data_IF_680701572939
#
_entry.id   IF_680701572939
#
_cell.length_a   1.000
_cell.length_b   1.000
_cell.length_c   1.000
_cell.angle_alpha   90.00
_cell.angle_beta   90.00
_cell.angle_gamma   90.00
#
_symmetry.space_group_name_H-M   'P 1'
#
loop_
_entity.id
_entity.type
_entity.pdbx_description
1 polymer ?
#
# COMPACT_ATOMS: atom_id res chain seq x y z
N UNK A 1 -7.15 -9.82 9.52
CA UNK A 1 -5.77 -9.00 9.00
C UNK A 1 -5.78 -8.59 8.04
N UNK A 2 -6.16 -7.57 7.40
CA UNK A 2 -5.69 -7.21 5.73
C UNK A 2 -4.08 -7.79 5.52
N UNK A 3 -3.91 -8.16 4.38
CA UNK A 3 -2.31 -8.43 3.97
C UNK A 3 -0.91 -7.37 4.08
N UNK A 4 -1.62 -6.02 4.19
CA UNK A 4 -0.85 -4.77 4.26
C UNK A 4 -0.27 -4.61 5.80
N UNK A 5 -1.48 -5.11 7.10
CA UNK A 5 -1.10 -5.26 7.97
C UNK A 5 -0.26 -6.28 8.50
N UNK A 6 -0.09 -7.33 8.10
CA UNK A 6 0.95 -8.38 8.07
C UNK A 6 2.16 -8.16 7.85
N UNK A 7 2.54 -7.47 6.26
CA UNK A 7 3.65 -6.76 5.78
C UNK A 7 3.99 -5.88 6.63
N UNK A 8 3.08 -4.70 7.29
CA UNK A 8 3.82 -3.90 7.95
C UNK A 8 4.48 -4.44 9.36
N UNK A 9 3.62 -5.42 10.11
CA UNK A 9 4.19 -5.94 11.60
C UNK A 9 5.58 -6.78 11.25
N UNK A 10 5.55 -7.67 10.53
CA UNK A 10 6.92 -7.99 9.50
C UNK A 10 7.78 -7.16 9.10
N UNK A 11 7.70 -6.26 9.01
CA UNK A 11 9.15 -5.38 8.69
C UNK A 11 9.32 -4.20 9.93
N UNK A 12 8.32 -3.56 10.78
CA UNK A 12 8.42 -3.37 12.08
C UNK A 12 9.12 -3.90 13.06
N UNK A 13 8.36 -5.47 12.90
CA UNK A 13 9.23 -6.07 13.69
C UNK A 13 10.63 -6.07 13.36
N UNK A 14 11.26 -7.06 12.31
CA UNK A 14 12.23 -6.48 11.85
C UNK A 14 13.32 -5.35 12.16
N UNK A 15 12.69 -4.58 11.78
CA UNK A 15 13.15 -2.54 12.13
C UNK A 15 13.59 -3.14 13.67
N UNK A 16 12.29 -3.24 14.61
CA UNK A 16 13.08 -3.18 15.95
C UNK A 16 13.94 -3.82 16.28
N UNK A 17 14.08 -5.43 15.87
CA UNK A 17 14.98 -6.28 16.13
C UNK A 17 16.58 -5.67 15.75
N UNK A 18 16.42 -5.45 14.43
CA UNK A 18 17.85 -4.27 14.19
C UNK A 18 18.31 -3.20 15.14
N UNK A 19 17.06 -2.43 15.32
CA UNK A 19 17.60 -1.46 15.99
C UNK A 19 17.94 -1.85 17.29
N UNK A 20 17.39 -2.71 18.56
CA UNK A 20 18.04 -3.53 19.41
C UNK A 20 19.20 -4.25 19.02
N UNK A 21 19.31 -4.53 18.28
CA UNK A 21 20.97 -5.35 17.92
C UNK A 21 22.19 -3.87 17.90
N UNK A 22 21.65 -2.79 17.00
CA UNK A 22 22.74 -1.85 16.68
C UNK A 22 22.75 -0.67 17.60
N UNK A 23 21.45 -0.94 18.66
CA UNK A 23 21.66 -0.02 19.84
C UNK A 23 22.77 -0.74 21.11
N UNK A 24 22.41 -2.35 21.39
CA UNK A 24 22.96 -2.89 22.20
C UNK A 24 25.26 -3.01 21.48
N UNK A 25 24.85 -2.70 20.21
CA UNK A 25 26.61 -3.34 19.55
C UNK A 25 27.25 -1.44 20.22
N UNK A 26 26.17 -0.42 19.81
CA UNK A 26 27.01 1.16 20.15
C UNK A 26 26.95 1.28 21.26
N UNK A 27 26.09 0.73 22.02
CA UNK A 27 26.66 1.03 24.16
C UNK A 27 27.57 0.25 24.27
N UNK A 28 27.31 -1.00 23.55
CA UNK A 28 28.78 -1.58 24.41
C UNK A 28 30.35 -1.31 23.57
N UNK A 29 30.41 -0.71 21.74
CA UNK A 29 31.09 -0.02 21.81
C UNK A 29 31.77 1.09 22.51
N UNK A 30 30.56 1.88 22.42
CA UNK A 30 30.73 3.08 23.46
C UNK A 30 31.14 2.53 25.35
N UNK A 31 30.90 2.01 25.41
CA UNK A 31 31.69 1.23 26.54
C UNK A 31 33.09 0.59 26.62
N UNK A 32 33.26 0.02 25.59
CA UNK A 32 35.09 -0.47 25.26
C UNK A 32 35.53 1.12 25.04
N UNK A 33 35.24 1.79 24.15
CA UNK A 33 36.24 3.12 24.26
C UNK A 33 36.42 3.76 25.04
N UNK A 34 35.18 4.04 25.93
CA UNK A 34 35.19 4.94 27.21
C UNK A 34 36.63 3.80 28.54
N UNK A 35 36.27 2.95 28.46
CA UNK A 35 37.10 1.92 29.28
C UNK A 35 38.80 1.80 29.12
N UNK A 36 38.64 1.86 27.64
CA UNK A 36 40.24 1.86 26.56
C UNK A 36 40.98 3.29 27.05
N UNK A 37 40.34 3.88 27.26
CA UNK A 37 40.52 5.83 27.73
C UNK A 37 40.79 6.05 29.10
N UNK A 38 39.81 5.86 29.98
CA UNK A 38 40.40 5.71 31.69
C UNK A 38 41.46 4.45 31.66
N UNK A 39 41.52 3.33 31.19
CA UNK A 39 42.42 2.91 31.21
C UNK A 39 44.05 2.74 30.53
N UNK A 40 43.84 3.70 29.54
CA UNK A 40 45.05 4.45 29.36
C UNK A 40 45.91 5.95 30.36
N UNK A 41 44.78 6.42 30.63
CA UNK A 41 44.74 7.50 31.56
C UNK A 41 45.92 6.75 32.82
N UNK A 42 45.56 5.58 33.17
CA UNK A 42 45.16 4.96 34.50
C UNK A 42 46.88 4.67 34.19
N UNK A 43 47.22 3.75 33.19
CA UNK A 43 48.66 3.71 32.44
C UNK A 43 49.94 4.99 32.69
N UNK A 44 49.29 5.94 32.25
CA UNK A 44 49.99 7.17 32.35
C UNK A 44 50.80 7.86 33.57
N UNK A 45 49.61 7.74 34.44
CA UNK A 45 49.49 8.54 35.81
C UNK A 45 50.46 7.38 36.38
N UNK A 46 50.19 6.52 36.62
CA UNK A 46 50.90 4.96 37.61
C UNK A 46 52.57 5.38 37.10
N UNK A 47 52.45 5.12 35.47
CA UNK A 47 54.39 5.27 35.42
C UNK A 47 54.66 6.50 35.38
N UNK A 48 53.99 7.83 35.36
CA UNK A 48 54.62 9.01 35.64
C UNK A 48 54.80 9.23 37.07
N UNK A 49 54.05 8.57 38.26
CA UNK A 49 54.40 8.48 39.38
C UNK A 49 55.42 8.25 39.54
N UNK A 50 55.47 6.53 38.92
CA UNK A 50 56.86 5.67 39.40
C UNK A 50 58.03 6.09 39.18
N UNK A 51 57.99 6.80 38.07
CA UNK A 51 59.37 7.69 37.71
C UNK A 51 59.27 9.06 38.69
N UNK A 52 58.73 9.59 38.75
CA UNK A 52 58.51 10.74 39.78
C UNK A 52 59.16 9.97 41.18
N UNK A 53 59.22 9.24 41.85
CA UNK A 53 59.51 8.52 43.20
C UNK A 53 60.45 7.81 42.85
N UNK A 54 61.39 7.56 41.42
CA UNK A 54 62.60 7.13 41.41
C UNK A 54 62.94 7.95 41.83
N UNK A 55 63.40 9.29 42.16
CA UNK A 55 64.29 10.38 42.24
C UNK A 55 63.83 10.57 44.02
N UNK A 56 62.89 10.20 44.29
CA UNK A 56 61.96 10.82 45.93
C UNK A 56 63.11 9.92 46.87
N UNK A 57 63.86 10.52 47.34
CA UNK A 57 65.21 9.96 49.00
C UNK A 57 63.93 10.44 50.13
N UNK A 58 63.93 9.50 50.86
CA UNK A 58 63.43 9.33 52.30
C UNK A 58 63.90 10.28 53.14
N UNK A 59 64.97 11.10 53.08
CA UNK A 59 65.16 12.14 53.73
C UNK A 59 64.87 13.25 53.96
N UNK A 60 63.94 13.82 53.11
CA UNK A 60 63.06 15.39 53.30
C UNK A 60 61.86 14.65 54.22
N UNK A 61 61.94 14.97 55.15
CA UNK A 61 60.70 15.25 56.32
C UNK A 61 59.78 16.17 56.09
N UNK A 62 59.91 17.19 54.82
CA UNK A 62 58.82 18.16 54.75
C UNK A 62 57.99 17.61 53.54
N UNK A 63 58.23 16.95 52.97
CA UNK A 63 57.48 16.62 51.76
C UNK A 63 56.70 15.23 51.69
N UNK A 64 55.47 15.34 51.23
CA UNK A 64 54.33 14.18 51.81
C UNK A 64 54.27 13.54 49.82
N UNK A 65 53.66 12.32 50.11
CA UNK A 65 53.24 11.55 48.74
C UNK A 65 51.73 12.62 48.20
N UNK A 66 51.14 13.00 49.21
CA UNK A 66 49.76 13.95 48.99
C UNK A 66 50.60 15.23 48.39
N UNK A 67 51.41 15.67 48.93
CA UNK A 67 51.97 16.97 48.02
C UNK A 67 52.46 17.14 46.45
N UNK A 68 53.10 15.94 46.31
CA UNK A 68 53.60 14.87 45.24
C UNK A 68 52.67 15.00 44.52
N UNK A 69 51.92 14.05 44.58
CA UNK A 69 50.19 13.99 44.36
C UNK A 69 49.56 15.00 43.85
N UNK A 70 49.45 16.33 44.58
CA UNK A 70 48.84 17.69 43.92
C UNK A 70 49.51 18.28 43.29
N UNK A 71 50.82 18.17 42.99
CA UNK A 71 52.30 19.19 41.70
C UNK A 71 51.94 18.23 40.71
N UNK A 72 51.66 17.09 40.35
CA UNK A 72 51.41 15.83 39.39
C UNK A 72 50.21 15.65 38.79
N UNK A 73 49.32 15.73 40.16
CA UNK A 73 47.84 15.97 39.28
C UNK A 73 47.32 17.23 39.57
N UNK A 74 47.18 18.07 38.84
CA UNK A 74 46.31 19.18 38.45
C UNK A 74 45.10 18.60 38.07
N UNK A 75 44.44 17.62 38.54
CA UNK A 75 43.47 16.61 38.03
C UNK A 75 42.04 16.91 38.42
N UNK A 76 41.61 17.42 36.83
CA UNK A 76 40.07 17.41 37.22
C UNK A 76 39.54 15.70 37.72
N UNK A 77 39.49 16.13 39.66
CA UNK A 77 38.71 14.49 40.41
C UNK A 77 37.96 13.63 40.54
N UNK A 78 37.89 13.40 39.15
CA UNK A 78 36.71 12.68 39.10
C UNK A 78 36.53 11.14 38.47
N UNK A 79 37.53 10.84 38.00
CA UNK A 79 38.48 9.12 37.78
C UNK A 79 39.10 8.86 38.48
N UNK A 80 39.96 9.45 39.32
CA UNK A 80 40.95 8.71 40.37
C UNK A 80 40.63 8.42 41.31
N UNK A 81 40.24 7.33 41.52
CA UNK A 81 39.66 6.52 43.16
C UNK A 81 41.18 7.25 44.48
N UNK A 82 42.15 6.36 44.27
CA UNK A 82 43.04 5.95 45.56
C UNK A 82 44.26 6.04 44.63
N UNK A 83 45.65 6.93 45.17
CA UNK A 83 46.86 6.61 44.72
C UNK A 83 47.26 5.68 45.83
N UNK A 84 48.05 4.29 45.52
CA UNK A 84 48.84 3.65 46.64
C UNK A 84 50.45 3.77 46.47
N UNK A 85 51.71 3.94 47.43
CA UNK A 85 52.09 3.90 47.35
C UNK A 85 52.89 2.83 48.48
N UNK A 86 53.78 1.86 47.57
CA UNK A 86 53.91 0.42 48.22
C UNK A 86 55.88 0.34 48.44
N UNK A 87 55.99 -0.62 49.60
CA UNK A 87 57.98 -0.32 49.60
C UNK A 87 58.11 -1.61 49.18
N UNK A 88 59.20 -2.27 48.61
CA UNK A 88 59.68 -3.28 48.35
C UNK A 88 59.24 -4.86 48.87
N UNK A 89 58.59 -4.55 49.71
CA UNK A 89 58.14 -5.73 50.59
C UNK A 89 56.67 -6.26 50.15
N UNK A 90 55.96 -4.41 49.08
CA UNK A 90 54.54 -4.69 48.99
C UNK A 90 53.60 -4.33 50.10
N UNK A 91 54.39 -3.53 50.88
CA UNK A 91 53.80 -3.01 52.76
C UNK A 91 53.41 -1.52 51.81
N UNK A 92 51.75 -1.15 52.50
CA UNK A 92 51.84 0.55 51.86
C UNK A 92 52.39 0.99 52.95
N UNK A 93 53.26 2.15 52.31
CA UNK A 93 54.40 3.35 52.69
C UNK A 93 53.05 4.53 52.98
N UNK A 94 52.64 4.86 52.14
CA UNK A 94 52.11 5.90 51.84
C UNK A 94 50.87 5.86 50.85
N UNK A 95 49.64 7.16 50.95
CA UNK A 95 48.43 6.98 49.93
C UNK A 95 47.69 8.56 50.11
N UNK A 96 47.16 8.70 48.85
CA UNK A 96 46.60 10.01 48.21
C UNK A 96 45.21 9.60 49.51
N UNK A 97 45.04 10.73 49.92
CA UNK A 97 43.57 10.86 50.97
C UNK A 97 42.71 11.37 49.89
N UNK A 98 42.26 10.63 49.45
CA UNK A 98 40.96 10.58 48.32
C UNK A 98 39.17 10.46 49.26
N UNK A 99 38.27 10.80 47.96
CA UNK A 99 37.27 11.24 48.91
C UNK A 99 36.36 9.88 48.73
N UNK A 100 37.18 8.74 49.78
CA UNK A 100 36.46 7.74 49.86
C UNK A 100 35.55 7.89 50.93
N UNK A 101 34.54 8.68 50.92
CA UNK A 101 34.14 9.06 52.51
C UNK A 101 32.94 8.29 52.15
N UNK A 102 32.14 6.88 51.68
CA UNK A 102 30.99 6.51 51.16
C UNK A 102 31.07 5.06 50.92
N UNK A 103 32.87 4.80 50.56
CA UNK A 103 33.35 3.34 49.86
C UNK A 103 34.41 3.02 50.97
N UNK A 104 34.26 1.40 51.28
CA UNK A 104 35.82 0.90 51.90
C UNK A 104 37.13 1.27 50.81
N UNK A 105 37.88 2.04 51.06
CA UNK A 105 39.13 2.14 50.05
C UNK A 105 39.89 0.46 50.47
N UNK A 106 39.88 0.46 49.13
CA UNK A 106 40.70 -1.03 49.36
C UNK A 106 42.25 -1.21 49.51
N UNK A 107 42.49 -1.09 50.47
CA UNK A 107 44.00 -1.16 51.10
C UNK A 107 44.42 -2.28 51.33
N UNK A 108 45.13 -3.08 50.38
CA UNK A 108 45.60 -4.54 50.98
C UNK A 108 47.44 -4.63 50.21
N UNK A 109 48.24 -5.17 51.03
CA UNK A 109 49.30 -5.57 50.73
C UNK A 109 49.30 -6.15 48.94
N UNK A 110 50.43 -5.38 48.31
CA UNK A 110 50.44 -6.08 46.79
C UNK A 110 51.49 -7.30 46.93
N UNK A 111 51.20 -8.04 46.43
CA UNK A 111 52.52 -9.27 46.02
C UNK A 111 53.77 -8.59 44.86
N UNK A 112 54.79 -8.36 45.00
CA UNK A 112 55.52 -7.63 44.33
C UNK A 112 56.51 -9.15 43.56
N UNK A 113 56.52 -10.38 43.79
CA UNK A 113 56.88 -11.19 43.32
C UNK A 113 57.08 -11.62 41.71
N UNK A 114 55.19 -11.41 41.63
CA UNK A 114 54.91 -11.31 39.81
C UNK A 114 54.89 -9.96 39.36
N UNK A 115 55.03 -8.97 39.94
CA UNK A 115 55.46 -7.46 38.99
C UNK A 115 55.72 -7.65 37.61
N UNK A 116 55.28 -8.18 36.54
CA UNK A 116 55.98 -7.63 35.31
C UNK A 116 56.62 -6.64 34.76
N UNK A 117 58.13 -6.26 34.15
CA UNK A 117 58.55 -4.72 33.74
C UNK A 117 57.50 -3.91 33.56
N UNK A 118 56.69 -4.17 32.80
CA UNK A 118 55.42 -3.15 32.10
C UNK A 118 54.37 -2.55 33.32
N UNK A 119 54.57 -3.48 34.59
CA UNK A 119 53.01 -3.50 35.32
C UNK A 119 52.30 -4.44 35.40
N UNK A 120 51.17 -4.08 36.13
CA UNK A 120 50.20 -5.43 36.32
C UNK A 120 48.96 -4.04 36.18
N UNK A 121 47.67 -4.88 35.67
CA UNK A 121 45.97 -4.19 35.97
C UNK A 121 45.51 -4.93 36.69
N UNK A 122 44.55 -5.24 37.25
CA UNK A 122 43.65 -6.10 37.60
C UNK A 122 42.29 -4.87 37.88
N UNK A 123 40.67 -5.40 37.60
CA UNK A 123 39.82 -5.75 37.42
C UNK A 123 39.20 -6.13 38.54
N UNK A 124 38.47 -5.31 40.01
CA UNK A 124 38.25 -5.99 40.88
C UNK A 124 36.83 -5.15 41.24
N UNK A 125 35.62 -5.72 42.10
CA UNK A 125 34.75 -5.37 43.00
C UNK A 125 34.97 -4.95 44.03
N UNK A 126 34.32 -4.08 44.67
CA UNK A 126 33.65 -3.99 46.15
C UNK A 126 32.67 -3.64 46.49
N UNK A 127 31.71 -3.97 47.12
CA UNK A 127 30.16 -4.26 46.80
C UNK A 127 29.28 -4.59 45.28
N UNK A 128 29.10 -3.21 45.01
CA UNK A 128 28.26 -3.09 43.62
C UNK A 128 28.98 -2.28 42.62
N UNK A 129 30.28 -1.63 43.07
CA UNK A 129 31.29 -1.00 42.15
C UNK A 129 32.38 -1.59 42.04
N UNK A 130 32.69 -1.56 40.76
CA UNK A 130 33.86 -2.42 39.99
C UNK A 130 34.87 -0.97 40.24
N UNK A 131 36.12 -1.66 39.66
CA UNK A 131 36.80 -0.93 40.74
C UNK A 131 38.31 -1.36 39.55
N UNK A 132 39.43 -0.44 38.69
CA UNK A 132 40.60 -0.88 37.55
C UNK A 132 41.62 -0.21 38.90
N UNK A 133 42.43 -1.17 38.89
CA UNK A 133 43.92 -0.87 39.51
C UNK A 133 44.67 -0.86 38.39
N UNK A 134 45.53 -0.09 38.58
CA UNK A 134 46.94 -0.32 37.52
C UNK A 134 48.68 -0.06 38.36
N UNK A 135 49.04 -0.92 38.39
CA UNK A 135 50.08 -0.60 39.47
C UNK A 135 51.32 -0.91 38.66
N UNK A 136 52.22 0.00 38.87
CA UNK A 136 53.88 -0.21 38.13
C UNK A 136 54.81 0.13 39.28
N UNK A 137 56.21 -0.70 38.68
CA UNK A 137 57.01 -0.90 39.52
C UNK A 137 57.83 0.76 39.89
N UNK A 138 58.48 0.97 40.93
CA UNK A 138 59.23 1.99 41.04
C UNK A 138 60.50 1.31 40.84
N UNK A 139 61.52 1.72 40.21
CA UNK A 139 62.72 1.37 39.91
C UNK A 139 64.02 2.12 40.77
N UNK A 140 65.15 1.90 40.69
CA UNK A 140 66.62 2.90 41.19
C UNK A 140 67.11 3.17 40.04
N UNK A 141 67.96 3.31 39.74
CA UNK A 141 68.78 3.80 38.42
C UNK A 141 69.71 3.07 38.24
N UNK A 142 69.90 1.63 39.16
CA UNK A 142 70.34 0.12 39.08
C UNK A 142 69.09 -0.96 37.82
N UNK A 143 67.94 -0.73 37.61
CA UNK A 143 66.51 -1.39 37.96
C UNK A 143 66.08 -2.49 38.41
N UNK A 144 66.95 -1.84 39.52
CA UNK A 144 66.15 -2.79 40.93
C UNK A 144 65.18 -1.97 41.29
N UNK A 145 63.69 -3.21 41.81
CA UNK A 145 62.72 -2.67 42.33
C UNK A 145 62.79 -2.08 43.55
N UNK A 146 62.42 -0.67 43.82
CA UNK A 146 62.22 -0.50 45.22
C UNK A 146 61.03 -0.47 45.97
N UNK A 147 59.93 -0.60 44.87
CA UNK A 147 58.68 0.05 45.36
C UNK A 147 57.79 0.00 44.46
N UNK A 148 56.15 0.36 44.66
CA UNK A 148 55.24 0.30 43.81
C UNK A 148 54.41 1.32 43.63
N UNK A 149 53.67 1.99 42.80
CA UNK A 149 53.09 2.73 42.76
C UNK A 149 51.55 2.25 42.34
N UNK A 150 50.29 2.26 42.98
CA UNK A 150 49.18 1.69 42.37
C UNK A 150 48.07 2.83 42.37
N UNK A 151 47.37 3.11 41.17
CA UNK A 151 46.24 4.03 40.65
C UNK A 151 45.18 3.36 40.91
N UNK A 152 44.16 3.36 41.55
CA UNK A 152 42.93 2.62 41.40
C UNK A 152 42.05 3.70 41.20
N UNK A 153 41.08 3.87 40.29
CA UNK A 153 40.26 4.63 39.11
C UNK A 153 38.92 3.71 39.13
N UNK A 154 37.75 4.67 39.59
CA UNK A 154 36.61 4.37 39.25
C UNK A 154 35.95 4.63 37.90
N UNK A 155 35.27 3.73 37.14
CA UNK A 155 34.39 3.47 36.19
C UNK A 155 32.72 4.42 36.52
N UNK A 156 32.66 4.67 37.33
CA UNK A 156 31.52 4.87 37.99
C UNK A 156 30.78 6.19 37.15
N UNK A 157 31.48 6.92 36.58
CA UNK A 157 31.00 8.05 35.39
C UNK A 157 30.58 7.25 34.15
N UNK A 158 31.13 6.31 33.72
CA UNK A 158 30.87 5.78 32.15
C UNK A 158 29.58 5.77 32.06
N UNK A 159 29.00 5.06 33.06
CA UNK A 159 27.38 4.71 32.62
C UNK A 159 26.67 6.04 32.93
N UNK A 160 26.63 7.42 33.19
CA UNK A 160 26.27 8.72 32.46
C UNK A 160 26.72 9.07 31.53
N UNK A 161 27.64 8.65 30.86
CA UNK A 161 27.97 8.85 29.56
C UNK A 161 27.03 7.65 28.83
N UNK A 162 26.85 6.68 28.67
CA UNK A 162 26.34 5.63 28.19
C UNK A 162 24.49 5.75 28.19
N UNK A 163 24.30 6.81 29.08
CA UNK A 163 22.78 6.85 29.11
C UNK A 163 22.64 8.28 28.32
N UNK A 164 22.78 9.04 27.44
CA UNK A 164 23.08 10.02 26.43
C UNK A 164 22.93 9.17 25.23
N UNK A 165 23.70 8.19 25.52
CA UNK A 165 24.02 7.57 24.07
C UNK A 165 22.53 6.57 23.53
N UNK A 166 22.30 6.41 24.84
CA UNK A 166 20.83 5.36 25.32
C UNK A 166 19.80 6.20 24.85
N UNK A 167 19.81 7.43 25.23
CA UNK A 167 18.41 7.67 24.70
C UNK A 167 18.15 8.97 23.73
N UNK A 168 19.77 8.97 23.06
CA UNK A 168 19.92 9.50 21.37
C UNK A 168 19.25 8.39 20.59
N UNK A 169 19.58 7.50 20.65
CA UNK A 169 19.05 5.75 20.38
C UNK A 169 17.90 5.58 20.35
N UNK A 170 17.23 5.68 21.75
CA UNK A 170 15.58 5.87 21.72
C UNK A 170 15.14 6.57 20.43
N UNK A 171 15.59 7.93 21.20
CA UNK A 171 14.58 8.64 20.03
C UNK A 171 14.99 8.35 18.56
N UNK A 172 16.16 8.27 17.90
CA UNK A 172 15.77 7.78 16.47
C UNK A 172 15.36 6.88 16.23
N UNK A 173 15.22 5.61 17.23
CA UNK A 173 14.70 4.22 16.74
C UNK A 173 12.67 5.26 16.72
N UNK A 174 12.29 5.74 17.57
CA UNK A 174 11.03 6.31 17.56
C UNK A 174 10.97 7.24 16.49
N UNK A 175 11.42 7.96 16.44
CA UNK A 175 11.35 8.94 14.90
C UNK A 175 11.48 7.46 13.36
N UNK A 176 12.23 6.99 13.74
CA UNK A 176 12.38 5.66 12.41
C UNK A 176 11.53 5.03 12.10
N UNK A 177 10.61 4.52 13.77
CA UNK A 177 8.90 3.51 13.63
C UNK A 177 8.12 4.58 13.81
N UNK A 178 8.37 5.70 13.67
CA UNK A 178 6.98 6.94 13.38
C UNK A 178 6.77 6.85 11.58
N UNK A 179 8.26 7.17 11.20
CA UNK A 179 7.96 7.48 9.58
C UNK A 179 7.99 5.99 9.05
N UNK A 180 8.28 4.87 9.32
CA UNK A 180 8.25 3.56 8.89
C UNK A 180 6.36 3.66 8.66
N UNK A 181 5.45 3.67 10.16
CA UNK A 181 4.70 3.93 10.14
C UNK A 181 3.42 4.89 9.55
N UNK A 182 4.18 6.06 8.84
CA UNK A 182 3.26 7.16 7.94
C UNK A 182 3.22 6.64 6.59
N UNK A 183 4.65 5.74 6.59
CA UNK A 183 4.85 5.74 5.12
C UNK A 183 4.12 4.74 4.93
N UNK A 184 3.82 3.22 6.01
CA UNK A 184 2.98 2.41 5.45
C UNK A 184 1.89 2.50 5.03
N UNK A 185 1.02 3.47 5.98
CA UNK A 185 -0.34 4.56 5.93
C UNK A 185 -0.51 4.80 4.60
N UNK A 186 0.28 5.95 4.34
CA UNK A 186 0.58 6.66 3.22
C UNK A 186 0.16 5.74 1.61
N UNK A 187 1.31 4.71 1.44
CA UNK A 187 0.97 3.57 0.60
C UNK A 187 -0.15 2.60 0.35
N UNK A 188 -0.48 1.86 1.48
CA UNK A 188 -1.92 1.73 1.64
C UNK A 188 -2.97 2.08 1.42
N UNK A 189 -3.14 3.28 2.05
CA UNK A 189 -4.13 4.36 1.31
C UNK A 189 -4.30 4.49 -0.17
N UNK A 190 -3.11 4.69 -0.94
CA UNK A 190 -3.12 5.18 -1.91
C UNK A 190 -2.60 4.02 -3.06
N UNK A 191 -2.06 3.07 -3.04
CA UNK A 191 -2.06 1.95 -3.83
C UNK A 191 -2.92 1.10 -3.23
N UNK A 192 -3.86 0.89 -2.44
CA UNK A 192 -4.50 -0.52 -1.96
C UNK A 192 -6.05 0.00 -1.97
N UNK A 193 -5.90 0.74 -0.98
CA UNK A 193 -7.57 1.41 0.06
C UNK A 193 -8.57 1.99 -1.35
N UNK A 194 -7.88 2.73 -1.68
CA UNK A 194 -8.15 4.19 -2.22
C UNK A 194 -8.97 3.54 -3.90
N UNK A 195 -8.17 2.92 -4.74
CA UNK A 195 -8.29 1.97 -5.75
C UNK A 195 -9.59 0.58 -5.66
N UNK A 196 -9.16 -0.04 -5.04
CA UNK A 196 -10.20 -0.93 -4.28
C UNK A 196 -11.89 -0.09 -3.83
N UNK A 197 -12.06 0.81 -3.42
CA UNK A 197 -12.72 1.62 -3.07
C UNK A 197 -13.39 2.10 -4.41
N UNK A 198 -12.39 2.36 -5.31
CA UNK A 198 -13.30 3.00 -6.89
C UNK A 198 -13.48 2.01 -7.75
N UNK A 199 -13.24 0.72 -7.45
CA UNK A 199 -13.70 -0.46 -8.27
C UNK A 199 -14.82 -1.02 -7.66
N UNK A 200 -15.62 -1.32 -6.78
CA UNK A 200 -16.17 -1.58 -5.83
C UNK A 200 -17.21 -0.34 -5.76
N UNK A 201 -17.43 1.06 -5.50
CA UNK A 201 -18.25 2.00 -6.33
C UNK A 201 -18.68 1.75 -8.23
N UNK A 202 -17.64 1.62 -8.43
CA UNK A 202 -18.00 1.55 -10.23
C UNK A 202 -18.35 -0.09 -10.64
N UNK A 203 -18.39 -0.81 -9.72
CA UNK A 203 -19.31 -2.43 -9.53
C UNK A 203 -20.34 -2.19 -9.32
N UNK A 204 -20.96 -1.70 -8.61
CA UNK A 204 -22.21 -0.97 -8.07
C UNK A 204 -22.75 -0.59 -8.99
N UNK A 205 -22.50 0.82 -9.94
CA UNK A 205 -22.99 1.89 -10.27
C UNK A 205 -22.93 1.01 -11.79
N UNK A 206 -22.57 0.03 -12.36
CA UNK A 206 -22.43 -1.08 -13.39
C UNK A 206 -23.50 -1.85 -12.79
N UNK A 207 -23.61 -2.27 -12.36
CA UNK A 207 -25.06 -3.31 -11.69
C UNK A 207 -26.24 -2.36 -11.65
N UNK A 208 -26.14 -1.18 -11.49
CA UNK A 208 -27.68 -0.92 -11.30
C UNK A 208 -27.86 0.16 -12.62
N UNK A 209 -26.71 -0.05 -13.82
CA UNK A 209 -27.60 -0.08 -15.16
C UNK A 209 -26.44 0.99 -15.62
N UNK A 210 -25.48 1.83 -14.60
CA UNK A 210 -24.89 2.51 -15.53
C UNK A 210 -23.48 1.87 -16.30
N UNK A 211 -23.50 1.67 -17.62
CA UNK A 211 -22.52 1.00 -18.61
C UNK A 211 -21.34 1.51 -18.97
N UNK A 212 -21.64 2.78 -18.99
CA UNK A 212 -20.73 4.12 -19.56
C UNK A 212 -19.37 4.16 -18.65
N UNK A 213 -19.71 3.81 -17.78
CA UNK A 213 -18.43 4.24 -16.76
C UNK A 213 -17.55 3.45 -16.76
N UNK A 214 -15.89 4.01 -16.19
CA UNK A 214 -14.66 3.56 -17.02
C UNK A 214 -13.81 3.99 -15.95
N UNK A 215 -12.87 3.40 -14.87
CA UNK A 215 -12.33 3.20 -14.30
C UNK A 215 -11.26 3.84 -14.75
N UNK A 216 -10.72 4.72 -14.46
CA UNK A 216 -9.04 5.29 -14.58
C UNK A 216 -7.95 4.46 -13.77
N UNK A 217 -6.38 4.19 -14.67
CA UNK A 217 -5.27 3.52 -13.94
C UNK A 217 -4.89 4.28 -12.95
N UNK A 218 -4.62 2.97 -11.63
CA UNK A 218 -4.21 2.95 -10.47
C UNK A 218 -2.84 3.45 -10.20
N UNK A 219 -2.02 3.02 -11.38
CA UNK A 219 -0.39 3.04 -11.18
C UNK A 219 -0.24 1.90 -10.54
N UNK A 220 -0.70 1.02 -10.23
CA UNK A 220 -0.54 -0.69 -9.31
C UNK A 220 -0.28 -1.20 -10.64
N UNK A 221 0.61 -1.92 -10.85
CA UNK A 221 0.32 -2.94 -12.39
C UNK A 221 -0.74 -3.96 -12.07
N UNK A 222 -1.15 -4.66 -11.15
CA UNK A 222 -1.92 -5.89 -10.60
C UNK A 222 -3.16 -5.32 -10.73
N UNK A 223 -3.37 -4.29 -10.23
CA UNK A 223 -4.73 -3.22 -10.38
C UNK A 223 -5.42 -2.71 -11.27
N UNK A 224 -4.27 -2.18 -12.23
CA UNK A 224 -4.69 -1.83 -13.69
C UNK A 224 -4.70 -3.08 -14.32
N UNK A 225 -4.59 -4.19 -14.12
CA UNK A 225 -5.33 -5.41 -14.77
C UNK A 225 -6.43 -5.72 -14.49
N UNK A 226 -6.73 -5.73 -13.72
CA UNK A 226 -8.06 -5.92 -13.20
C UNK A 226 -8.94 -4.81 -13.52
N UNK A 227 -8.57 -3.51 -13.56
CA UNK A 227 -9.57 -2.38 -14.18
C UNK A 227 -9.24 -2.62 -15.68
N UNK A 228 -8.39 -2.92 -16.10
CA UNK A 228 -8.52 -3.27 -17.33
C UNK A 228 -9.75 -4.26 -18.27
N UNK A 229 -9.17 -5.45 -17.36
CA UNK A 229 -10.43 -6.44 -17.56
C UNK A 229 -11.53 -5.93 -17.24
N UNK A 230 -11.70 -5.21 -16.12
CA UNK A 230 -13.44 -4.37 -15.26
C UNK A 230 -14.30 -3.68 -16.56
N UNK A 231 -13.29 -2.85 -17.51
CA UNK A 231 -13.69 -1.78 -18.30
C UNK A 231 -13.96 -2.60 -19.52
N UNK A 232 -13.32 -3.50 -20.08
CA UNK A 232 -13.44 -4.44 -20.83
C UNK A 232 -14.94 -5.13 -20.72
N UNK A 233 -15.46 -5.98 -19.35
CA UNK A 233 -16.49 -6.58 -19.67
C UNK A 233 -17.50 -5.45 -19.47
N UNK A 234 -17.38 -4.56 -18.72
CA UNK A 234 -18.26 -3.26 -19.05
C UNK A 234 -18.92 -2.54 -20.61
N UNK A 235 -17.63 -2.51 -21.57
CA UNK A 235 -17.84 -2.59 -22.60
C UNK A 235 -18.75 -3.68 -23.58
N UNK A 236 -18.32 -4.65 -23.23
CA UNK A 236 -18.79 -6.21 -23.61
C UNK A 236 -20.79 -5.67 -22.92
N UNK A 237 -20.72 -5.61 -21.95
CA UNK A 237 -22.16 -5.37 -21.53
C UNK A 237 -22.82 -4.52 -22.36
N UNK A 238 -22.38 -2.99 -22.70
CA UNK A 238 -22.79 -1.99 -22.58
C UNK A 238 -23.26 -2.66 -24.63
N UNK A 239 -22.34 -3.36 -25.15
CA UNK A 239 -22.25 -3.45 -26.70
C UNK A 239 -23.32 -4.51 -26.69
N UNK A 240 -23.65 -5.79 -25.96
CA UNK A 240 -24.60 -6.42 -25.94
C UNK A 240 -25.97 -5.66 -25.38
N UNK A 241 -26.24 -4.61 -24.65
CA UNK A 241 -27.45 -4.08 -24.94
C UNK A 241 -27.89 -3.63 -25.72
N UNK A 242 -26.33 -2.57 -26.62
CA UNK A 242 -27.42 -2.04 -27.44
C UNK A 242 -27.59 -2.86 -28.56
N UNK A 243 -27.16 -4.24 -29.02
CA UNK A 243 -27.25 -5.46 -29.51
C UNK A 243 -29.04 -5.88 -29.45
N UNK A 244 -29.05 -6.09 -28.11
CA UNK A 244 -30.23 -6.42 -27.55
C UNK A 244 -31.60 -5.51 -28.13
N UNK A 245 -30.98 -4.30 -27.84
CA UNK A 245 -32.17 -3.16 -28.25
C UNK A 245 -32.27 -2.97 -29.57
N UNK A 246 -31.64 -3.16 -30.60
CA UNK A 246 -31.77 -3.35 -31.94
C UNK A 246 -31.98 -4.15 -32.32
N UNK A 247 -32.48 -5.15 -32.06
CA UNK A 247 -32.93 -6.86 -32.20
C UNK A 247 -34.46 -6.82 -31.78
N UNK A 248 -34.73 -6.21 -30.69
CA UNK A 248 -36.13 -6.01 -30.35
C UNK A 248 -36.55 -5.22 -31.06
N UNK A 249 -36.36 -3.93 -31.54
CA UNK A 249 -36.71 -2.84 -32.21
C UNK A 249 -37.23 -3.15 -33.91
N UNK A 250 -35.93 -4.30 -34.38
CA UNK A 250 -36.43 -5.06 -36.03
C UNK A 250 -37.74 -6.03 -35.68
N UNK A 251 -37.07 -6.86 -34.00
CA UNK A 251 -38.76 -7.96 -34.29
C UNK A 251 -39.64 -7.28 -34.19
N UNK A 252 -40.42 -6.08 -33.74
CA UNK A 252 -40.98 -5.64 -33.59
C UNK A 252 -41.63 -4.99 -34.79
N UNK A 253 -40.58 -4.48 -35.41
CA UNK A 253 -40.94 -3.90 -37.01
C UNK A 253 -41.36 -4.92 -37.54
N UNK A 254 -40.67 -6.14 -37.75
CA UNK A 254 -41.32 -7.28 -38.41
C UNK A 254 -42.66 -7.81 -37.91
N UNK A 255 -42.93 -8.42 -36.46
CA UNK A 255 -44.25 -8.53 -35.78
C UNK A 255 -45.37 -7.45 -36.82
N UNK A 256 -45.22 -6.35 -36.35
CA UNK A 256 -46.25 -5.21 -37.23
C UNK A 256 -46.53 -5.43 -38.68
N UNK A 257 -45.42 -5.65 -39.46
CA UNK A 257 -45.37 -6.02 -40.42
C UNK A 257 -46.26 -6.98 -41.36
N UNK A 258 -45.99 -8.22 -40.41
CA UNK A 258 -46.89 -9.89 -40.28
C UNK A 258 -47.91 -9.73 -39.88
N UNK A 259 -48.58 -9.18 -39.17
CA UNK A 259 -49.66 -8.39 -39.03
C UNK A 259 -50.79 -7.98 -39.56
N UNK A 260 -50.18 -6.88 -39.97
CA UNK A 260 -50.61 -6.06 -41.18
C UNK A 260 -50.98 -7.29 -42.91
N UNK A 261 -49.84 -7.90 -42.76
CA UNK A 261 -50.13 -8.79 -43.84
C UNK A 261 -51.16 -9.49 -43.76
N UNK A 262 -51.32 -10.24 -42.96
CA UNK A 262 -52.07 -11.38 -42.33
C UNK A 262 -53.23 -10.53 -42.65
N UNK A 263 -54.01 -9.68 -42.04
CA UNK A 263 -54.88 -8.64 -42.02
C UNK A 263 -55.41 -8.63 -43.62
N UNK A 264 -54.41 -8.32 -44.38
CA UNK A 264 -54.58 -7.91 -45.52
C UNK A 264 -55.37 -9.14 -46.21
N UNK A 265 -54.69 -10.15 -46.26
CA UNK A 265 -54.95 -11.44 -46.78
C UNK A 265 -56.28 -11.95 -46.20
N UNK A 266 -56.54 -11.90 -44.97
CA UNK A 266 -58.09 -12.15 -44.01
C UNK A 266 -58.79 -11.35 -45.30
N UNK A 267 -59.30 -10.14 -45.14
CA UNK A 267 -59.98 -9.44 -46.49
C UNK A 267 -59.90 -9.55 -47.57
N UNK A 268 -58.79 -10.06 -48.43
CA UNK A 268 -58.37 -10.16 -49.46
C UNK A 268 -59.58 -11.56 -49.70
N UNK A 269 -59.21 -12.65 -48.59
CA UNK A 269 -60.19 -14.18 -48.27
C UNK A 269 -61.80 -13.59 -48.59
N UNK A 270 -61.98 -13.06 -47.73
CA UNK A 270 -63.41 -12.66 -46.99
C UNK A 270 -64.10 -11.49 -48.92
N UNK A 271 -63.54 -10.72 -49.30
CA UNK A 271 -63.64 -9.92 -50.23
C UNK A 271 -63.91 -10.97 -51.44
N UNK A 272 -62.84 -12.01 -52.03
CA UNK A 272 -63.27 -13.14 -52.83
C UNK A 272 -64.24 -13.88 -52.81
N UNK A 273 -64.78 -14.16 -51.69
CA UNK A 273 -66.14 -14.82 -50.99
C UNK A 273 -67.31 -14.02 -51.66
N UNK A 274 -67.19 -12.57 -50.54
CA UNK A 274 -68.47 -11.71 -51.04
C UNK A 274 -68.48 -11.24 -52.25
N UNK A 275 -67.43 -11.38 -53.44
CA UNK A 275 -67.42 -10.99 -54.75
C UNK A 275 -68.23 -12.02 -55.51
N UNK A 276 -67.25 -13.49 -55.19
CA UNK A 276 -68.63 -14.32 -55.80
C UNK A 276 -69.87 -14.06 -55.32
N UNK A 277 -70.52 -14.67 -54.08
CA UNK A 277 -71.89 -14.64 -53.40
C UNK A 277 -72.53 -13.78 -53.63
N UNK A 278 -72.15 -12.05 -53.81
CA UNK A 278 -72.77 -11.15 -54.30
C UNK A 278 -72.76 -11.05 -55.52
N UNK A 279 -72.16 -10.96 -56.34
CA UNK A 279 -72.08 -10.98 -58.10
C UNK A 279 -73.01 -11.50 -58.41
N UNK A 280 -73.18 -12.88 -58.28
CA UNK A 280 -74.33 -13.73 -58.64
C UNK A 280 -75.67 -13.45 -58.94
N UNK A 281 -76.45 -12.77 -57.48
CA UNK A 281 -77.62 -11.99 -57.45
C UNK A 281 -77.57 -11.12 -58.24
N UNK A 282 -76.96 -9.91 -57.83
CA UNK A 282 -76.29 -8.87 -58.13
C UNK A 282 -76.72 -9.13 -59.85
N UNK A 283 -75.99 -10.08 -60.80
CA UNK A 283 -76.29 -10.19 -62.17
C UNK A 283 -77.65 -11.08 -62.53
N UNK A 284 -78.50 -11.68 -61.29
CA UNK A 284 -79.78 -12.05 -61.52
C UNK A 284 -80.81 -10.68 -61.50
N UNK A 285 -80.50 -9.70 -60.69
CA UNK A 285 -81.35 -8.45 -60.37
C UNK A 285 -81.01 -7.64 -61.60
N UNK A 286 -79.69 -7.34 -62.62
CA UNK A 286 -79.36 -6.53 -63.20
C UNK A 286 -79.95 -7.23 -64.13
N UNK A 287 -79.96 -8.21 -64.58
CA UNK A 287 -80.68 -9.10 -65.68
C UNK A 287 -81.65 -9.14 -65.79
N UNK A 288 -82.66 -9.19 -64.94
CA UNK A 288 -84.19 -9.25 -64.67
C UNK A 288 -84.87 -7.83 -64.71
N UNK A 289 -84.18 -6.89 -64.34
CA UNK A 289 -84.37 -5.37 -64.67
C UNK A 289 -84.00 -5.46 -66.54
N UNK A 290 -82.90 -5.48 -66.74
CA UNK A 290 -83.00 -5.36 -67.93
C UNK A 290 -83.86 -5.96 -69.26
N UNK A 291 -83.97 -7.13 -68.43
CA UNK A 291 -85.60 -7.57 -69.59
C UNK A 291 -86.78 -7.04 -69.21
N UNK A 292 -87.02 -6.65 -67.92
CA UNK A 292 -88.11 -6.04 -67.70
C UNK A 292 -88.33 -4.73 -68.82
N UNK A 293 -87.39 -3.71 -68.68
CA UNK A 293 -87.17 -2.61 -69.27
C UNK A 293 -87.08 -2.98 -70.93
N UNK A 294 -86.75 -4.08 -71.36
CA UNK A 294 -86.70 -4.03 -73.02
C UNK A 294 -88.14 -4.44 -73.29
N UNK A 295 -88.92 -4.97 -72.26
CA UNK A 295 -90.49 -5.31 -72.84
C UNK A 295 -91.01 -4.26 -72.39
N UNK A 296 -90.76 -2.81 -71.86
CA UNK A 296 -91.86 -1.90 -71.92
C UNK A 296 -91.36 -0.62 -73.31
N UNK A 297 -92.03 0.38 -73.54
CA UNK A 297 -92.13 0.90 -74.41
C UNK A 297 -91.04 2.37 -74.10
N UNK A 298 -90.48 3.11 -74.74
CA UNK A 298 -89.16 3.99 -74.37
C UNK A 298 -89.54 5.26 -73.75
N UNK A 299 -91.10 5.89 -73.43
CA UNK A 299 -91.46 6.83 -73.20
C UNK A 299 -92.39 6.34 -71.05
N UNK A 300 -92.37 4.57 -70.97
CA UNK A 300 -92.62 4.52 -70.09
C UNK A 300 -92.02 4.77 -68.96
N UNK A 301 -92.63 5.24 -68.02
CA UNK A 301 -92.57 5.74 -66.54
C UNK A 301 -91.85 4.85 -65.78
N UNK A 302 -92.01 3.30 -65.77
CA UNK A 302 -91.07 2.69 -65.04
C UNK A 302 -89.47 2.00 -65.50
N UNK A 303 -89.39 2.77 -66.84
CA UNK A 303 -88.11 2.67 -66.82
C UNK A 303 -86.99 3.30 -65.81
N UNK A 304 -87.17 4.27 -65.60
CA UNK A 304 -86.31 5.20 -65.06
C UNK A 304 -86.35 4.32 -63.42
N UNK A 305 -86.69 3.76 -63.23
CA UNK A 305 -86.79 2.56 -61.56
C UNK A 305 -86.31 1.72 -62.23
N UNK A 306 -86.52 0.40 -63.28
CA UNK A 306 -85.16 0.01 -63.91
C UNK A 306 -83.97 0.35 -64.34
N UNK A 307 -83.75 1.52 -64.73
CA UNK A 307 -82.30 1.82 -64.91
C UNK A 307 -81.48 2.24 -63.50
N UNK A 308 -82.33 2.67 -62.71
CA UNK A 308 -81.44 2.97 -61.03
C UNK A 308 -80.74 1.34 -60.60
N UNK A 309 -82.18 0.80 -60.53
CA UNK A 309 -81.84 -0.95 -60.04
C UNK A 309 -80.38 -1.67 -60.90
N UNK A 310 -80.52 -1.21 -62.11
CA UNK A 310 -78.85 -1.30 -63.41
C UNK A 310 -77.66 -0.43 -62.17
N UNK A 311 -77.87 0.70 -62.01
CA UNK A 311 -76.96 1.49 -61.67
C UNK A 311 -76.83 1.31 -60.45
N UNK A 312 -77.23 0.81 -59.50
CA UNK A 312 -77.22 0.64 -58.22
C UNK A 312 -76.40 -0.52 -58.22
N UNK A 313 -76.75 -1.83 -58.95
CA UNK A 313 -76.22 -2.91 -58.69
C UNK A 313 -74.98 -2.88 -59.44
N UNK A 314 -74.71 -2.17 -60.45
CA UNK A 314 -73.04 -2.14 -61.03
C UNK A 314 -72.43 -1.34 -60.04
N UNK A 315 -73.05 -0.34 -59.29
CA UNK A 315 -72.16 0.17 -58.28
C UNK A 315 -72.11 -0.81 -56.92
N UNK A 316 -72.26 -1.32 -56.80
CA UNK A 316 -72.64 -2.14 -55.61
C UNK A 316 -71.06 -3.43 -56.22
N UNK A 317 -71.41 -3.56 -57.23
CA UNK A 317 -69.96 -4.48 -57.82
C UNK A 317 -68.60 -3.90 -58.10
N UNK A 318 -68.81 -2.83 -58.59
CA UNK A 318 -67.33 -1.64 -58.90
C UNK A 318 -67.03 -1.73 -57.55
N UNK A 319 -67.78 -1.50 -55.97
CA UNK A 319 -67.15 -1.29 -54.53
C UNK A 319 -66.25 -2.71 -54.50
N UNK A 320 -66.86 -3.66 -54.78
CA UNK A 320 -66.42 -4.90 -54.33
C UNK A 320 -65.11 -5.63 -55.24
N UNK A 321 -65.16 -4.54 -56.38
CA UNK A 321 -63.87 -5.05 -57.16
C UNK A 321 -62.70 -4.24 -56.47
N UNK A 322 -62.97 -2.66 -56.50
CA UNK A 322 -62.02 -1.90 -55.96
C UNK A 322 -61.65 -2.53 -54.50
N UNK A 323 -62.61 -3.07 -52.89
CA UNK A 323 -62.10 -3.71 -52.59
C UNK A 323 -61.65 -4.96 -52.39
N UNK A 324 -61.65 -5.74 -53.48
CA UNK A 324 -60.90 -7.12 -53.78
C UNK A 324 -59.19 -6.51 -54.40
N UNK A 325 -59.13 -5.25 -54.87
CA UNK A 325 -57.95 -5.17 -55.62
C UNK A 325 -57.01 -4.36 -54.71
N UNK A 326 -57.28 -3.95 -53.58
CA UNK A 326 -56.71 -3.50 -52.45
C UNK A 326 -56.19 -4.15 -51.73
N UNK A 327 -56.90 -5.71 -51.71
CA UNK A 327 -55.79 -6.95 -50.84
C UNK A 327 -54.91 -7.77 -51.97
N UNK A 328 -54.65 -7.31 -53.35
CA UNK A 328 -54.42 -7.97 -54.18
C UNK A 328 -52.85 -7.22 -54.25
N UNK A 329 -51.61 -8.16 -53.99
CA UNK A 329 -50.59 -7.57 -54.47
C UNK A 329 -49.93 -7.64 -55.72
N UNK A 330 -49.58 -5.83 -56.27
CA UNK A 330 -49.66 -5.87 -57.73
C UNK A 330 -48.34 -6.75 -58.32
N UNK A 331 -49.02 -7.32 -59.44
CA UNK A 331 -47.79 -8.17 -60.12
C UNK A 331 -46.44 -7.97 -60.12
N UNK A 332 -45.37 -8.47 -59.98
CA UNK A 332 -44.24 -7.84 -59.94
C UNK A 332 -43.78 -7.76 -61.68
N UNK A 333 -43.87 -7.12 -62.10
CA UNK A 333 -43.17 -6.17 -63.65
C UNK A 333 -42.14 -6.08 -63.93
N UNK A 334 -41.81 -7.34 -63.76
CA UNK A 334 -40.52 -7.16 -64.37
C UNK A 334 -39.90 -6.58 -65.56
N UNK A 335 -39.23 -5.55 -65.74
CA UNK A 335 -38.74 -4.77 -67.28
C UNK A 335 -37.64 -5.36 -67.32
N UNK A 336 -37.02 -5.19 -68.47
CA UNK A 336 -35.77 -5.48 -69.31
C UNK A 336 -34.83 -4.69 -68.86
N UNK A 337 -33.57 -4.64 -68.30
CA UNK A 337 -32.76 -3.39 -68.01
C UNK A 337 -31.39 -3.56 -68.75
N UNK A 338 -31.42 -2.81 -69.51
CA UNK A 338 -30.05 -2.77 -69.81
C UNK A 338 -28.80 -2.07 -68.91
N UNK A 339 -27.94 -3.18 -69.20
CA UNK A 339 -26.63 -3.27 -67.94
C UNK A 339 -25.54 -2.10 -68.27
N UNK A 340 -25.63 -1.64 -69.65
CA UNK A 340 -25.02 -0.42 -69.62
C UNK A 340 -24.86 1.40 -69.50
N UNK A 341 -26.82 0.90 -68.77
CA UNK A 341 -27.50 2.16 -68.10
C UNK A 341 -27.29 1.89 -66.40
N UNK A 342 -26.62 1.33 -65.87
CA UNK A 342 -26.37 1.35 -64.55
C UNK A 342 -24.95 1.27 -64.08
N UNK A 343 -24.04 1.37 -64.93
CA UNK A 343 -22.70 1.14 -64.91
C UNK A 343 -21.56 2.11 -65.49
#
# INVERSE_FOLDING_TARGET
MKISTRLFLYIFTLMLLLSAALGYISVKDERYHLLGEVKSRAWMLSRTLSATFRFYHREDRHFTVEDLIRAIAPINEKDVLVINVYDKNGTLVDFSRSNCTNIQCPHSSIDMEGLKPGGREKTFSVGKNEFISVVSPIRNLNGAVQGAVEVILSPGYINVGLSAVTRRFLLFTLIAASLLGAATYLISRWSISVPIRRLKEASEKLGEGDLGLRIEKSGVVELDELIDDFNRMAENLEQQYIKKEKFFNEKLRLERGLRHSEKLVSIGQLTSGLAHEIGTPLNVISGRAEQLMGKLPEDHPQREGFRTIIRQADRISETIQQLLSFSRKPPTAFKELNLKDII
#
